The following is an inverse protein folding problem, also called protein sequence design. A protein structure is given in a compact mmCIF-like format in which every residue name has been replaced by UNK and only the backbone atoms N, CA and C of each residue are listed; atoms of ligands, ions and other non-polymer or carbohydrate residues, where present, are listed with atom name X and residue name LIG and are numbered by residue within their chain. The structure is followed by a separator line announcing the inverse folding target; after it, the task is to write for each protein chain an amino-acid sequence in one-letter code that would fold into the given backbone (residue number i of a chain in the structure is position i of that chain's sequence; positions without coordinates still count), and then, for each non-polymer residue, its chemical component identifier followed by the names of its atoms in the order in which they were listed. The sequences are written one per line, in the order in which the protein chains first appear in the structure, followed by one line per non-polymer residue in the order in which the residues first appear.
data_IF_863141668677
#
_entry.id   IF_863141668677
#
_cell.length_a   1.000
_cell.length_b   1.000
_cell.length_c   1.000
_cell.angle_alpha   90.00
_cell.angle_beta   90.00
_cell.angle_gamma   90.00
#
_symmetry.space_group_name_H-M   'P 1'
#
loop_
_entity.id
_entity.type
_entity.pdbx_description
1 polymer ?
#
# COMPACT_ATOMS: atom_id res chain seq x y z
N UNK A 1 0.30 18.55 7.41
CA UNK A 1 -0.28 20.25 7.84
C UNK A 1 0.75 21.24 7.79
N UNK A 2 0.73 22.26 6.89
CA UNK A 2 1.88 23.31 6.41
C UNK A 2 1.29 24.33 7.61
N UNK A 3 2.02 25.04 8.07
CA UNK A 3 2.29 26.17 8.77
C UNK A 3 1.93 27.52 7.44
N UNK A 4 1.49 28.73 8.01
CA UNK A 4 1.44 29.46 7.28
C UNK A 4 3.43 30.27 6.31
N UNK A 5 3.97 29.84 6.92
CA UNK A 5 5.77 29.57 6.26
C UNK A 5 5.77 28.58 5.70
N UNK A 6 4.96 27.67 5.52
CA UNK A 6 5.36 26.32 4.73
C UNK A 6 5.88 25.46 5.14
N UNK A 7 6.33 25.20 6.14
CA UNK A 7 7.03 24.55 7.44
C UNK A 7 5.92 22.83 7.53
N UNK A 8 6.08 21.95 7.47
CA UNK A 8 5.06 20.67 7.90
C UNK A 8 5.25 20.64 9.47
N UNK A 9 4.43 20.95 9.79
CA UNK A 9 3.87 20.66 11.46
C UNK A 9 3.80 19.51 12.03
N UNK A 10 3.10 18.50 11.25
CA UNK A 10 2.82 17.04 11.35
C UNK A 10 4.19 16.23 11.87
N UNK A 11 3.32 15.84 13.48
CA UNK A 11 4.46 14.80 14.00
C UNK A 11 4.61 13.44 13.31
N UNK A 12 3.67 13.19 12.71
CA UNK A 12 3.79 11.91 11.56
C UNK A 12 2.98 11.78 10.51
N UNK A 13 3.59 11.28 9.39
CA UNK A 13 2.03 11.17 8.20
C UNK A 13 1.66 10.20 8.32
N UNK A 14 0.28 9.62 8.70
CA UNK A 14 -0.26 7.94 8.82
C UNK A 14 -0.37 7.66 7.22
N UNK A 15 -0.37 6.24 7.23
CA UNK A 15 -0.20 4.98 5.88
C UNK A 15 -1.63 5.38 5.88
N UNK A 16 -1.73 5.36 4.37
CA UNK A 16 -3.11 5.03 3.64
C UNK A 16 -3.33 3.70 3.09
N UNK A 17 -4.64 2.99 3.15
CA UNK A 17 -4.86 1.48 2.66
C UNK A 17 -4.79 2.39 0.93
N UNK A 18 -4.23 1.48 0.69
CA UNK A 18 -4.21 1.27 -0.75
C UNK A 18 -5.60 1.12 -1.51
N UNK A 19 -6.63 0.66 -0.79
CA UNK A 19 -7.35 0.09 -1.34
C UNK A 19 -8.66 1.09 -1.42
N UNK A 20 -8.53 1.50 -0.07
CA UNK A 20 -9.62 2.57 -0.05
C UNK A 20 -9.51 3.46 0.50
N UNK A 21 -7.81 4.50 0.15
CA UNK A 21 -7.68 5.37 0.63
C UNK A 21 -8.14 6.12 1.93
N UNK A 22 -8.44 4.82 2.84
CA UNK A 22 -8.72 5.58 4.50
C UNK A 22 -7.38 5.46 5.21
N UNK A 23 -7.61 6.20 5.85
CA UNK A 23 -6.34 6.25 6.83
C UNK A 23 -6.46 5.20 7.86
N UNK A 24 -4.81 4.42 7.73
CA UNK A 24 -4.14 3.61 8.73
C UNK A 24 -4.16 3.84 10.08
N UNK A 25 -5.11 3.64 10.76
CA UNK A 25 -5.39 4.46 12.20
C UNK A 25 -3.95 3.57 13.03
N UNK A 26 -3.44 4.05 14.36
CA UNK A 26 -2.64 3.68 15.21
C UNK A 26 -3.01 2.41 15.97
N UNK A 27 -4.08 2.58 16.18
CA UNK A 27 -4.96 1.44 16.92
C UNK A 27 -5.45 0.03 15.84
N UNK A 28 -5.10 0.27 14.43
CA UNK A 28 -5.86 -1.08 13.55
C UNK A 28 -4.56 -1.76 13.48
N UNK A 29 -4.22 -2.84 14.94
CA UNK A 29 -3.32 -4.23 14.62
C UNK A 29 -3.67 -5.03 13.44
N UNK A 30 -5.14 -4.95 12.95
CA UNK A 30 -5.02 -5.72 11.84
C UNK A 30 -4.31 -5.16 10.50
N UNK A 31 -3.60 -4.22 10.37
CA UNK A 31 -3.75 -3.37 9.37
C UNK A 31 -2.05 -4.35 8.98
N UNK A 32 -1.81 -4.78 7.40
CA UNK A 32 -0.68 -5.37 6.85
C UNK A 32 0.04 -4.30 5.75
N UNK A 33 1.12 -4.46 5.32
CA UNK A 33 1.97 -4.40 4.51
C UNK A 33 2.19 -5.45 3.64
N UNK A 34 1.95 -5.57 2.11
CA UNK A 34 2.06 -6.44 1.60
C UNK A 34 3.34 -5.94 0.67
N UNK A 35 4.80 -6.46 0.42
CA UNK A 35 5.63 -6.25 -0.51
C UNK A 35 5.84 -6.96 -1.64
N UNK A 36 5.25 -6.96 -3.21
CA UNK A 36 5.74 -8.06 -3.98
C UNK A 36 6.42 -7.56 -4.58
N UNK A 37 7.73 -8.85 -4.71
CA UNK A 37 9.28 -8.30 -5.37
C UNK A 37 8.51 -8.32 -7.14
N UNK A 38 9.61 -8.02 -7.37
CA UNK A 38 9.43 -8.20 -9.04
C UNK A 38 10.68 -8.77 -9.81
N UNK A 39 10.57 -9.48 -10.78
CA UNK A 39 10.78 -10.67 -11.33
C UNK A 39 11.94 -10.24 -12.47
N UNK A 40 12.74 -9.86 -12.66
CA UNK A 40 13.56 -10.53 -13.94
C UNK A 40 13.21 -10.90 -15.47
N UNK A 41 13.91 -10.95 -16.32
CA UNK A 41 13.35 -11.63 -17.59
C UNK A 41 13.36 -13.09 -17.87
N UNK A 42 14.73 -13.63 -16.40
CA UNK A 42 14.87 -15.00 -16.14
C UNK A 42 14.21 -15.51 -14.83
N UNK A 43 13.02 -14.67 -14.33
CA UNK A 43 12.23 -15.13 -13.52
C UNK A 43 13.01 -14.82 -11.92
N UNK A 44 14.24 -14.36 -12.03
CA UNK A 44 15.05 -13.60 -10.73
C UNK A 44 14.69 -12.55 -10.04
N UNK A 45 14.45 -12.55 -8.76
CA UNK A 45 13.94 -11.62 -7.86
C UNK A 45 15.76 -10.44 -7.49
N UNK A 46 14.88 -8.79 -7.93
CA UNK A 46 15.56 -7.78 -9.28
C UNK A 46 15.54 -6.76 -7.55
N UNK A 47 15.49 -7.06 -6.46
CA UNK A 47 15.30 -6.32 -5.28
C UNK A 47 14.38 -5.00 -5.21
N UNK A 48 13.67 -5.29 -6.13
CA UNK A 48 12.75 -4.02 -6.12
C UNK A 48 11.45 -4.90 -6.23
N UNK A 49 10.33 -3.71 -5.06
CA UNK A 49 9.14 -4.48 -4.76
C UNK A 49 7.84 -3.47 -5.06
N UNK A 50 6.94 -3.46 -5.13
CA UNK A 50 5.18 -3.26 -5.06
C UNK A 50 4.85 -3.28 -3.79
N UNK A 51 5.00 -1.94 -2.89
CA UNK A 51 4.58 -2.29 -1.40
C UNK A 51 2.83 -2.07 -1.49
N UNK A 52 2.16 -2.54 -0.84
CA UNK A 52 0.98 -2.47 -1.17
C UNK A 52 0.20 -2.51 0.49
N UNK A 53 -0.62 -1.62 1.21
CA UNK A 53 -0.97 -1.56 2.74
C UNK A 53 -2.16 -1.77 2.78
N UNK A 54 -3.33 -2.53 3.44
CA UNK A 54 -4.73 -2.97 3.47
C UNK A 54 -4.64 -2.48 4.93
N UNK A 55 -5.64 -2.04 5.05
CA UNK A 55 -6.40 -1.80 6.84
C UNK A 55 -6.88 -3.02 7.23
N UNK A 56 -7.02 -3.30 8.72
CA UNK A 56 -7.77 -3.86 9.35
C UNK A 56 -9.49 -4.35 8.51
N UNK A 57 -9.76 -3.12 8.28
CA UNK A 57 -11.58 -3.07 8.18
C UNK A 57 -11.99 -3.94 6.14
N UNK A 58 -11.07 -4.00 5.66
CA UNK A 58 -10.92 -4.33 4.91
C UNK A 58 -10.64 -5.91 4.58
N UNK A 59 -9.95 -6.34 5.13
CA UNK A 59 -9.63 -7.60 6.08
C UNK A 59 -10.72 -8.51 6.32
N UNK A 60 -11.31 -7.75 7.19
CA UNK A 60 -12.64 -8.36 8.15
C UNK A 60 -13.72 -8.17 7.42
N UNK A 61 -13.72 -7.46 6.53
CA UNK A 61 -14.91 -7.77 5.20
C UNK A 61 -15.03 -8.79 4.43
N UNK A 62 -13.69 -9.61 4.04
CA UNK A 62 -13.36 -10.39 3.31
C UNK A 62 -13.05 -10.17 1.86
N UNK A 63 -12.93 -8.73 1.64
CA UNK A 63 -12.67 -8.39 0.31
C UNK A 63 -11.10 -7.59 -0.06
N UNK A 64 -10.30 -8.17 0.51
CA UNK A 64 -8.90 -7.98 0.54
C UNK A 64 -8.03 -8.40 -0.39
N UNK A 65 -8.51 -9.67 -0.65
CA UNK A 65 -8.12 -10.66 -1.99
C UNK A 65 -8.19 -10.27 -2.94
N UNK A 66 -9.25 -9.66 -3.29
CA UNK A 66 -10.25 -8.92 -4.56
C UNK A 66 -9.57 -7.71 -4.50
N UNK A 67 -9.23 -6.70 -3.71
CA UNK A 67 -8.97 -5.45 -3.37
C UNK A 67 -7.30 -5.70 -3.98
N UNK A 68 -6.30 -6.74 -3.43
CA UNK A 68 -4.91 -7.00 -3.67
C UNK A 68 -5.32 -7.50 -5.23
N UNK A 69 -5.89 -8.17 -5.64
CA UNK A 69 -6.13 -8.58 -7.13
C UNK A 69 -5.94 -7.48 -8.30
N UNK A 70 -6.96 -6.71 -7.91
CA UNK A 70 -7.21 -5.32 -8.57
C UNK A 70 -6.15 -4.58 -8.73
N UNK A 71 -5.73 -4.01 -7.67
CA UNK A 71 -4.53 -3.13 -7.07
C UNK A 71 -3.12 -3.61 -7.93
N UNK A 72 -2.67 -5.12 -7.86
CA UNK A 72 -2.09 -5.97 -8.47
C UNK A 72 -1.53 -5.60 -9.78
N UNK A 73 -2.81 -5.88 -10.72
CA UNK A 73 -3.26 -6.03 -12.26
C UNK A 73 -3.33 -4.53 -12.62
N UNK A 74 -3.38 -3.58 -11.89
CA UNK A 74 -3.15 -2.14 -12.27
C UNK A 74 -1.87 -1.65 -12.44
N UNK A 75 -0.47 -2.08 -11.17
CA UNK A 75 0.79 -2.44 -11.15
C UNK A 75 1.38 -2.87 -11.58
N UNK A 76 1.14 -4.13 -12.07
CA UNK A 76 1.73 -4.94 -13.10
C UNK A 76 1.97 -3.91 -14.83
N UNK A 77 0.49 -3.71 -15.00
CA UNK A 77 0.39 -3.04 -16.39
C UNK A 77 1.79 -1.03 -16.38
N UNK A 78 1.96 -0.91 -14.78
CA UNK A 78 2.77 0.30 -14.59
C UNK A 78 4.07 -0.36 -15.23
N UNK A 79 4.41 -1.40 -14.71
CA UNK A 79 5.66 -2.15 -14.11
C UNK A 79 6.04 -3.03 -15.71
N UNK A 80 5.40 -2.46 -16.88
CA UNK A 80 5.16 -3.85 -17.76
C UNK A 80 5.76 -5.20 -17.86
N UNK A 81 5.56 -5.98 -16.40
CA UNK A 81 5.26 -6.90 -15.98
C UNK A 81 4.43 -8.10 -16.47
#
# INVERSE_FOLDING_TARGET
MQNEEGQMVDLYVPRKCSATNRLITSKDHASVQINIGHLDENGVYDDRFSTFALSGFIRAQGDADSALDRLWQKKKADIKQ
#
